data_IF_216879367964
#
_entry.id   IF_216879367964
#
_cell.length_a   1.000
_cell.length_b   1.000
_cell.length_c   1.000
_cell.angle_alpha   90.00
_cell.angle_beta   90.00
_cell.angle_gamma   90.00
#
_symmetry.space_group_name_H-M   'P 1'
#
loop_
_entity.id
_entity.type
_entity.pdbx_description
1 polymer ?
#
# COMPACT_ATOMS: atom_id res chain seq x y z
N UNK A 1 -7.16 24.06 -40.44
CA UNK A 1 -8.58 24.04 -39.05
C UNK A 1 -8.26 23.25 -38.10
N UNK A 2 -7.16 23.29 -37.03
CA UNK A 2 -6.16 22.39 -36.22
C UNK A 2 -6.39 23.25 -35.40
N UNK A 3 -7.73 23.03 -34.41
CA UNK A 3 -7.75 23.59 -32.99
C UNK A 3 -9.05 22.90 -32.33
N UNK A 4 -9.50 21.75 -32.46
CA UNK A 4 -10.33 20.69 -31.88
C UNK A 4 -9.93 19.24 -30.73
N UNK A 5 -8.68 19.06 -31.65
CA UNK A 5 -8.18 17.78 -30.44
C UNK A 5 -7.06 17.77 -29.67
N UNK A 6 -7.14 18.92 -28.48
CA UNK A 6 -6.35 19.46 -27.66
C UNK A 6 -7.02 19.90 -26.26
N UNK A 7 -8.04 19.19 -26.22
CA UNK A 7 -8.76 19.26 -24.83
C UNK A 7 -8.87 18.13 -24.05
N UNK A 8 -8.61 16.71 -24.70
CA UNK A 8 -8.72 15.80 -23.78
C UNK A 8 -7.46 15.52 -22.89
N UNK A 9 -7.09 16.36 -21.95
CA UNK A 9 -6.64 15.88 -21.11
C UNK A 9 -7.45 15.76 -20.13
N UNK A 10 -7.11 14.00 -19.95
CA UNK A 10 -7.49 12.83 -18.61
C UNK A 10 -7.08 13.80 -17.32
N UNK A 11 -8.09 14.92 -16.98
CA UNK A 11 -8.10 15.19 -15.49
C UNK A 11 -9.10 13.78 -14.58
N UNK A 12 -7.99 13.29 -13.69
CA UNK A 12 -8.86 12.43 -12.89
C UNK A 12 -9.77 13.15 -12.26
N UNK A 13 -10.99 12.43 -12.79
CA UNK A 13 -12.47 13.36 -12.06
C UNK A 13 -12.77 13.12 -10.84
N UNK A 14 -12.93 13.92 -10.18
CA UNK A 14 -13.76 13.80 -8.24
C UNK A 14 -14.06 12.75 -8.12
N UNK A 15 -14.94 12.56 -9.22
CA UNK A 15 -15.88 10.86 -9.26
C UNK A 15 -14.94 9.68 -9.02
N UNK A 16 -13.72 9.54 -9.37
CA UNK A 16 -12.64 8.58 -9.38
C UNK A 16 -11.80 8.66 -8.02
N UNK A 17 -11.60 9.48 -7.71
CA UNK A 17 -11.14 9.92 -6.82
C UNK A 17 -11.92 9.63 -5.52
N UNK A 18 -13.58 10.02 -5.41
CA UNK A 18 -14.21 9.76 -4.33
C UNK A 18 -14.15 8.40 -4.34
N UNK A 19 -14.67 7.66 -5.92
CA UNK A 19 -15.09 5.72 -5.92
C UNK A 19 -13.55 4.88 -5.10
N UNK A 20 -11.99 5.80 -5.35
CA UNK A 20 -10.82 5.08 -4.99
C UNK A 20 -11.30 5.13 -3.34
N UNK A 21 -11.56 6.84 -2.89
CA UNK A 21 -12.05 6.52 -1.17
C UNK A 21 -12.82 5.50 -1.03
N UNK A 22 -13.84 5.68 -1.49
CA UNK A 22 -15.10 4.73 -0.79
C UNK A 22 -14.67 3.31 -1.15
N UNK A 23 -13.54 2.80 -2.07
CA UNK A 23 -13.29 1.41 -2.04
C UNK A 23 -12.64 0.97 -0.76
N UNK A 24 -11.28 2.24 -0.51
CA UNK A 24 -11.23 2.12 0.84
C UNK A 24 -11.64 1.90 1.95
N UNK A 25 -12.79 2.87 2.31
CA UNK A 25 -13.53 2.50 3.80
C UNK A 25 -13.97 1.62 3.30
N UNK A 26 -14.63 0.87 2.25
CA UNK A 26 -15.68 -0.44 2.81
C UNK A 26 -14.57 -1.50 2.85
N UNK A 27 -12.82 -1.64 2.10
CA UNK A 27 -12.34 -2.73 2.66
C UNK A 27 -12.37 -2.67 3.90
N UNK A 28 -11.91 -1.59 4.77
CA UNK A 28 -11.85 -1.14 5.83
C UNK A 28 -12.88 -1.36 7.04
N UNK A 29 -14.31 -1.34 6.49
CA UNK A 29 -15.25 -1.94 7.18
C UNK A 29 -15.66 -3.35 7.45
N UNK A 30 -14.92 -3.97 5.97
CA UNK A 30 -14.96 -5.28 6.03
C UNK A 30 -14.54 -5.69 6.96
N UNK A 31 -13.07 -5.34 7.29
CA UNK A 31 -11.75 -5.66 8.07
C UNK A 31 -11.72 -5.75 9.24
N UNK A 32 -12.50 -5.16 9.94
CA UNK A 32 -12.89 -4.63 11.89
C UNK A 32 -11.17 -3.93 11.67
N UNK A 33 -10.40 -3.59 10.92
CA UNK A 33 -9.08 -3.24 11.27
C UNK A 33 -9.15 -1.42 11.20
N UNK A 34 -8.56 -0.86 12.51
CA UNK A 34 -8.87 0.69 11.71
C UNK A 34 -7.42 0.96 10.85
N UNK A 35 -7.44 2.04 10.24
CA UNK A 35 -6.23 2.53 9.57
C UNK A 35 -5.14 3.41 10.56
N UNK A 36 -5.07 3.75 11.54
CA UNK A 36 -4.47 3.55 12.80
C UNK A 36 -4.11 2.37 13.20
N UNK A 37 -4.51 0.96 13.24
CA UNK A 37 -3.97 -0.09 13.72
C UNK A 37 -3.54 -0.68 12.42
N UNK A 38 -3.61 -0.23 11.35
CA UNK A 38 -2.21 -0.74 10.20
C UNK A 38 -1.60 0.01 10.03
N UNK A 39 -1.49 1.35 10.30
CA UNK A 39 -0.54 2.13 10.59
C UNK A 39 0.86 1.65 11.72
N UNK A 40 0.30 1.21 12.94
CA UNK A 40 1.33 0.90 14.35
C UNK A 40 1.35 -0.62 13.70
N UNK A 41 1.23 -1.81 13.30
CA UNK A 41 1.42 -2.62 12.75
C UNK A 41 2.75 -2.36 11.57
N UNK A 42 2.61 -1.71 10.68
CA UNK A 42 3.57 -1.30 9.89
C UNK A 42 4.98 -1.07 10.46
N UNK A 43 4.58 0.31 11.02
CA UNK A 43 5.57 0.85 11.89
C UNK A 43 6.25 -0.31 12.60
N UNK A 44 6.20 -1.17 13.25
CA UNK A 44 6.26 -2.14 14.18
C UNK A 44 7.43 -3.24 13.22
N UNK A 45 6.72 -3.86 12.07
CA UNK A 45 7.67 -4.57 11.22
C UNK A 45 8.50 -3.62 10.67
N UNK A 46 8.96 -2.88 10.43
CA UNK A 46 9.09 -1.93 9.65
C UNK A 46 11.17 -1.50 10.88
N UNK A 47 10.65 -1.63 11.98
CA UNK A 47 11.34 -1.20 13.47
C UNK A 47 12.27 -2.30 13.50
N UNK A 48 11.19 -3.67 12.92
CA UNK A 48 11.94 -5.06 13.77
C UNK A 48 12.93 -5.11 12.47
N UNK A 49 12.74 -4.79 10.91
CA UNK A 49 13.84 -4.68 9.55
C UNK A 49 15.01 -4.15 10.01
N UNK A 50 14.65 -2.67 10.14
CA UNK A 50 15.79 -1.94 10.24
C UNK A 50 16.50 -2.70 11.56
N UNK A 51 16.47 -3.38 12.41
CA UNK A 51 17.46 -3.59 13.46
C UNK A 51 18.66 -4.48 12.62
N UNK A 52 18.33 -5.84 11.29
CA UNK A 52 18.71 -6.26 10.80
C UNK A 52 19.44 -5.84 9.23
N UNK A 53 18.72 -4.62 8.72
CA UNK A 53 19.11 -4.18 7.48
C UNK A 53 18.64 -2.87 7.37
N UNK A 54 19.65 -2.42 6.50
CA UNK A 54 19.74 -0.98 6.36
C UNK A 54 18.80 -0.66 4.83
N UNK A 55 17.14 0.15 5.22
CA UNK A 55 16.58 0.25 4.47
C UNK A 55 16.15 1.45 3.69
N UNK A 56 15.51 1.78 2.78
CA UNK A 56 14.98 3.15 2.56
C UNK A 56 13.62 3.56 2.71
N UNK A 57 13.74 4.61 3.79
CA UNK A 57 12.22 4.94 4.68
C UNK A 57 11.22 5.28 3.57
N UNK A 58 12.19 6.50 2.36
CA UNK A 58 11.45 7.31 1.88
C UNK A 58 10.72 6.81 0.36
N UNK A 59 11.36 5.71 0.07
CA UNK A 59 11.17 4.43 -1.06
C UNK A 59 10.36 3.24 -0.83
N UNK A 60 10.04 3.10 0.99
CA UNK A 60 8.96 2.70 0.99
C UNK A 60 7.66 2.31 0.51
N UNK A 61 7.75 1.70 -0.38
CA UNK A 61 5.76 0.87 -0.27
C UNK A 61 4.95 0.37 -0.03
N UNK A 62 3.73 0.43 1.12
CA UNK A 62 3.29 -0.79 1.54
C UNK A 62 1.57 -0.24 1.14
N UNK A 63 1.23 -1.76 0.82
CA UNK A 63 -0.64 -1.43 0.34
C UNK A 63 -1.47 -2.73 0.81
N UNK A 64 -2.62 -2.43 1.42
CA UNK A 64 -3.14 -3.15 1.35
C UNK A 64 -4.38 -3.75 0.40
N UNK A 65 -3.92 -5.34 -0.05
CA UNK A 65 -4.67 -5.56 -1.44
C UNK A 65 -5.71 -6.96 -1.00
N UNK A 66 -6.36 -7.78 -2.12
CA UNK A 66 -7.06 -8.47 -1.36
C UNK A 66 -6.44 -10.00 -2.12
N UNK A 67 -6.45 -10.71 -1.47
CA UNK A 67 -5.96 -12.29 -2.15
C UNK A 67 -6.65 -13.01 -2.07
N UNK A 68 -6.33 -14.34 -2.69
CA UNK A 68 -7.35 -16.02 -2.45
C UNK A 68 -6.29 -16.18 -1.42
N UNK A 69 -7.96 -16.93 -0.30
CA UNK A 69 -6.88 -17.88 0.93
C UNK A 69 -6.28 -18.71 0.49
N UNK A 70 -5.75 -19.68 0.93
CA UNK A 70 -5.23 -20.91 0.84
C UNK A 70 -6.27 -22.15 -0.23
N UNK A 71 -7.81 -22.30 0.46
CA UNK A 71 -8.68 -22.82 -0.06
C UNK A 71 -9.24 -22.40 -1.32
N UNK A 72 -8.86 -20.78 -2.00
CA UNK A 72 -9.27 -20.74 -3.13
C UNK A 72 -10.44 -19.96 -3.28
N UNK A 73 -11.59 -20.23 -2.13
CA UNK A 73 -13.22 -20.06 -1.92
C UNK A 73 -13.17 -18.55 -1.52
N UNK A 74 -12.15 -17.67 -0.73
CA UNK A 74 -12.46 -16.27 0.10
C UNK A 74 -11.50 -15.30 -0.34
N UNK A 75 -11.76 -14.04 -0.47
CA UNK A 75 -10.70 -13.45 -0.56
C UNK A 75 -10.30 -12.61 0.80
N UNK A 76 -9.29 -12.79 1.27
CA UNK A 76 -8.81 -11.94 2.40
C UNK A 76 -8.03 -10.98 2.23
N UNK A 77 -8.04 -10.41 3.03
CA UNK A 77 -7.22 -8.55 3.09
C UNK A 77 -5.50 -9.75 3.24
N UNK A 78 -5.10 -8.98 2.27
CA UNK A 78 -3.28 -8.95 2.68
C UNK A 78 -2.47 -7.97 2.53
N UNK A 79 -1.49 -7.59 3.10
CA UNK A 79 -0.83 -6.44 3.65
C UNK A 79 0.73 -6.76 2.63
N UNK A 80 0.70 -6.21 1.55
CA UNK A 80 2.22 -6.55 0.27
C UNK A 80 3.22 -4.88 0.94
N UNK A 81 4.62 -5.20 1.17
CA UNK A 81 5.36 -4.14 0.90
C UNK A 81 6.66 -4.87 0.11
N UNK A 82 7.07 -3.76 -0.26
CA UNK A 82 8.50 -3.42 -1.09
C UNK A 82 9.15 -2.61 -0.12
N UNK A 83 10.18 -2.67 0.16
CA UNK A 83 11.14 -2.53 1.22
C UNK A 83 12.31 -2.33 0.47
N UNK A 84 12.95 -1.45 0.04
CA UNK A 84 14.28 -1.66 -0.68
C UNK A 84 15.47 -1.71 0.12
N UNK A 85 16.09 -2.62 0.00
CA UNK A 85 17.71 -2.69 1.04
C UNK A 85 18.23 -1.82 0.52
N UNK A 86 19.16 -1.12 1.37
CA UNK A 86 20.41 -0.08 0.78
C UNK A 86 21.56 -0.90 1.55
N UNK A 87 21.43 -1.73 2.28
CA UNK A 87 22.92 -2.60 2.78
C UNK A 87 22.06 -3.65 3.60
N UNK A 88 23.06 -4.54 4.21
CA UNK A 88 22.53 -5.55 5.62
C UNK A 88 23.65 -5.22 6.16
N UNK A 89 23.19 -4.94 7.57
CA UNK A 89 23.78 -4.99 8.79
C UNK A 89 25.09 -5.92 9.54
N UNK A 90 25.84 -5.80 9.42
CA UNK A 90 27.19 -6.67 9.67
C UNK A 90 27.09 -7.22 11.29
N UNK A 91 26.14 -7.95 11.55
CA UNK A 91 25.51 -8.51 12.96
C UNK A 91 27.33 -9.22 13.16
N UNK A 92 28.17 -9.13 12.88
CA UNK A 92 29.03 -10.22 13.36
C UNK A 92 29.99 -9.82 12.93
N UNK A 93 30.87 -9.24 14.18
CA UNK A 93 31.83 -8.81 14.94
C UNK A 93 31.92 -8.63 16.47
#
# INVERSE_FOLDING_TARGET
MIELFKFFKKKETSKDVAKERLKLVLIHDRSNVSPQFLEMVKSEIIKVIQNYMEIDEDALDIQLTRTNSDDGERIVPALVANIPIKGMKNIGR
#
